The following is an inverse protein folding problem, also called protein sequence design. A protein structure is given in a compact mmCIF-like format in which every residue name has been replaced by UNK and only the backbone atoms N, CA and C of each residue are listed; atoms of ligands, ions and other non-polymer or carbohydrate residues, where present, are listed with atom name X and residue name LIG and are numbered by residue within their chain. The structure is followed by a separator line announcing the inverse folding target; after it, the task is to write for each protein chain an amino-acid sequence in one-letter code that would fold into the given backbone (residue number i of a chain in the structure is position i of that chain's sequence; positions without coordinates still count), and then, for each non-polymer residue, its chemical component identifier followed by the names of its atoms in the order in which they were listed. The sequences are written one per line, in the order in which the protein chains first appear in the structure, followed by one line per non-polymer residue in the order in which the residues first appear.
data_IF_118781747862
#
_entry.id   IF_118781747862
#
_cell.length_a   1.000
_cell.length_b   1.000
_cell.length_c   1.000
_cell.angle_alpha   90.00
_cell.angle_beta   90.00
_cell.angle_gamma   90.00
#
_symmetry.space_group_name_H-M   'P 1'
#
loop_
_entity.id
_entity.type
_entity.pdbx_description
1 polymer ?
#
# COMPACT_ATOMS: atom_id res chain seq x y z
N UNK A 1 -1.06 -14.98 -3.42
CA UNK A 1 -1.81 -15.65 -4.85
C UNK A 1 -0.94 -14.70 -6.04
N UNK A 2 -0.28 -14.69 -7.02
CA UNK A 2 0.12 -14.14 -8.07
C UNK A 2 -1.16 -13.92 -9.13
N UNK A 3 -1.41 -13.11 -9.72
CA UNK A 3 -2.22 -12.99 -11.21
C UNK A 3 -1.37 -12.32 -12.49
N UNK A 4 -0.10 -12.55 -12.22
CA UNK A 4 0.92 -11.99 -13.13
C UNK A 4 0.80 -13.10 -14.95
N UNK A 5 0.45 -14.03 -14.61
CA UNK A 5 0.25 -14.33 -16.21
C UNK A 5 -1.12 -15.27 -16.34
N UNK A 6 -1.35 -15.43 -17.45
CA UNK A 6 -2.39 -15.82 -17.83
C UNK A 6 -3.18 -17.18 -16.99
N UNK A 7 -2.01 -18.44 -17.15
CA UNK A 7 -2.51 -19.42 -16.18
C UNK A 7 -2.19 -19.01 -14.93
N UNK A 8 -1.98 -18.41 -14.34
CA UNK A 8 -2.40 -17.83 -12.47
C UNK A 8 -3.98 -17.39 -12.71
N UNK A 9 -4.19 -16.75 -13.52
CA UNK A 9 -5.55 -15.70 -13.66
C UNK A 9 -6.52 -16.23 -14.03
N UNK A 10 -6.49 -17.58 -15.04
CA UNK A 10 -7.36 -18.08 -15.72
C UNK A 10 -8.31 -18.77 -14.33
N UNK A 11 -7.99 -19.69 -13.64
CA UNK A 11 -8.75 -20.12 -12.52
C UNK A 11 -9.98 -19.33 -11.67
N UNK A 12 -9.74 -17.94 -11.89
CA UNK A 12 -10.00 -16.78 -11.34
C UNK A 12 -11.49 -16.38 -11.84
N UNK A 13 -11.57 -16.72 -13.36
CA UNK A 13 -12.33 -16.35 -14.37
C UNK A 13 -13.70 -15.89 -13.66
N UNK A 14 -14.34 -17.08 -13.01
CA UNK A 14 -15.49 -16.53 -12.65
C UNK A 14 -15.63 -15.83 -11.43
N UNK A 15 -14.58 -15.75 -10.92
CA UNK A 15 -14.77 -14.67 -9.80
C UNK A 15 -14.42 -13.01 -9.69
N UNK A 16 -13.63 -13.30 -10.88
CA UNK A 16 -13.23 -11.71 -11.59
C UNK A 16 -14.66 -11.07 -12.31
N UNK A 17 -15.26 -12.35 -12.97
CA UNK A 17 -16.85 -11.90 -13.40
C UNK A 17 -17.32 -11.36 -12.81
N UNK A 18 -17.53 -12.53 -11.63
CA UNK A 18 -18.56 -11.89 -9.93
C UNK A 18 -18.12 -10.51 -9.90
N UNK A 19 -17.35 -10.38 -9.58
CA UNK A 19 -16.66 -8.77 -8.96
C UNK A 19 -16.90 -7.45 -9.29
N UNK A 20 -16.84 -7.71 -11.07
CA UNK A 20 -16.57 -6.66 -12.00
C UNK A 20 -18.44 -6.49 -12.10
N UNK A 21 -19.22 -7.44 -12.15
CA UNK A 21 -20.62 -7.03 -12.61
C UNK A 21 -21.23 -6.83 -11.17
N UNK A 22 -21.37 -7.20 -9.91
CA UNK A 22 -21.53 -6.75 -8.99
C UNK A 22 -20.98 -5.33 -8.13
N UNK A 23 -20.05 -4.88 -9.27
CA UNK A 23 -19.02 -3.27 -9.10
C UNK A 23 -18.33 -3.33 -7.63
N UNK A 24 -17.62 -4.54 -7.07
CA UNK A 24 -17.36 -5.02 -6.09
C UNK A 24 -15.77 -4.12 -6.45
N UNK A 25 -15.26 -4.39 -7.87
CA UNK A 25 -13.80 -4.09 -8.32
C UNK A 25 -14.08 -3.76 -9.41
N UNK A 26 -13.48 -2.17 -9.36
CA UNK A 26 -12.42 -1.80 -8.49
C UNK A 26 -13.67 -1.16 -6.94
N UNK A 27 -12.76 -1.52 -6.10
CA UNK A 27 -13.96 -0.78 -4.72
C UNK A 27 -13.92 0.72 -5.02
N UNK A 28 -15.07 1.14 -5.06
CA UNK A 28 -15.58 2.18 -5.50
C UNK A 28 -16.71 2.37 -4.68
N UNK A 29 -17.30 3.09 -3.48
CA UNK A 29 -18.20 3.18 -2.48
C UNK A 29 -19.08 4.18 -3.10
N UNK A 30 -19.41 4.82 -4.13
CA UNK A 30 -20.03 5.62 -5.33
C UNK A 30 -21.42 5.11 -5.12
N UNK A 31 -22.67 5.84 -4.73
CA UNK A 31 -23.70 5.40 -5.25
C UNK A 31 -24.09 6.33 -6.61
N UNK A 32 -24.29 5.22 -7.43
CA UNK A 32 -24.82 5.41 -8.58
C UNK A 32 -25.88 6.26 -9.04
N UNK A 33 -26.95 5.96 -8.43
CA UNK A 33 -28.15 6.22 -8.25
C UNK A 33 -28.80 7.78 -7.62
N UNK A 34 -27.88 8.57 -7.48
CA UNK A 34 -28.09 9.84 -6.36
C UNK A 34 -27.18 10.54 -6.38
N UNK A 35 -27.32 12.32 -6.61
CA UNK A 35 -25.95 12.79 -5.88
C UNK A 35 -25.04 13.03 -7.52
N UNK A 36 -24.13 13.40 -7.35
CA UNK A 36 -22.80 13.67 -8.02
C UNK A 36 -22.36 12.23 -8.74
N UNK A 37 -22.22 12.37 -10.17
CA UNK A 37 -21.93 10.99 -10.61
C UNK A 37 -20.80 11.41 -11.47
N UNK A 38 -20.66 12.37 -11.89
CA UNK A 38 -19.26 12.91 -12.93
C UNK A 38 -17.88 13.28 -11.46
N UNK A 39 -17.12 12.57 -11.75
CA UNK A 39 -15.58 12.59 -10.53
C UNK A 39 -14.46 12.38 -11.51
N UNK A 40 -13.71 13.78 -11.35
CA UNK A 40 -12.69 13.59 -11.86
C UNK A 40 -11.74 12.13 -11.63
N UNK A 41 -11.52 11.46 -12.08
CA UNK A 41 -10.68 10.02 -12.17
C UNK A 41 -11.51 9.11 -11.23
N UNK A 42 -12.95 9.17 -11.67
CA UNK A 42 -13.39 8.08 -11.51
C UNK A 42 -12.47 6.40 -11.74
N UNK A 43 -12.47 5.79 -10.82
CA UNK A 43 -11.95 4.42 -11.06
C UNK A 43 -12.57 3.44 -11.44
N UNK A 44 -14.17 3.49 -11.50
CA UNK A 44 -15.37 2.28 -12.19
C UNK A 44 -14.65 1.99 -13.34
N UNK A 45 -15.58 0.93 -13.49
CA UNK A 45 -15.83 0.22 -15.24
C UNK A 45 -16.71 0.45 -15.58
N UNK A 46 -16.82 1.52 -16.73
CA UNK A 46 -18.24 1.43 -17.62
C UNK A 46 -19.15 -0.06 -17.73
N UNK A 47 -20.32 -0.09 -17.87
CA UNK A 47 -21.18 -0.61 -18.46
C UNK A 47 -20.71 -1.67 -19.27
N UNK A 48 -19.89 -0.89 -20.71
CA UNK A 48 -19.51 -1.73 -21.75
C UNK A 48 -18.07 -2.13 -21.14
N UNK A 49 -17.04 -1.77 -20.81
CA UNK A 49 -15.90 -2.60 -19.95
C UNK A 49 -16.56 -3.73 -18.88
N UNK A 50 -17.62 -3.87 -18.13
CA UNK A 50 -18.15 -4.71 -17.20
C UNK A 50 -18.05 -6.07 -18.29
N UNK A 51 -18.92 -5.53 -19.46
CA UNK A 51 -19.63 -6.71 -20.64
C UNK A 51 -19.10 -7.22 -21.50
N UNK A 52 -17.81 -6.29 -21.96
CA UNK A 52 -16.46 -6.94 -22.05
C UNK A 52 -15.67 -8.51 -21.27
N UNK A 53 -15.42 -8.09 -20.18
CA UNK A 53 -15.11 -8.69 -19.24
C UNK A 53 -15.62 -10.29 -18.75
N UNK A 54 -16.96 -9.68 -18.92
CA UNK A 54 -18.26 -11.12 -18.65
C UNK A 54 -18.29 -12.05 -19.95
N UNK A 55 -18.26 -11.59 -21.60
CA UNK A 55 -18.15 -12.07 -22.35
C UNK A 55 -16.71 -12.77 -22.25
N UNK A 56 -15.68 -12.60 -22.10
CA UNK A 56 -14.61 -12.98 -22.68
C UNK A 56 -14.53 -14.27 -20.90
N UNK A 57 -15.22 -14.26 -20.20
CA UNK A 57 -15.56 -15.38 -18.99
C UNK A 57 -16.31 -16.18 -19.41
N UNK A 58 -17.52 -15.72 -20.49
CA UNK A 58 -18.38 -16.78 -21.09
C UNK A 58 -17.88 -17.49 -22.18
N UNK A 59 -17.12 -17.11 -22.85
CA UNK A 59 -16.42 -17.74 -23.62
C UNK A 59 -15.11 -19.02 -23.34
N UNK A 60 -15.25 -19.12 -22.32
CA UNK A 60 -14.17 -19.85 -21.48
C UNK A 60 -12.77 -19.33 -20.99
N UNK A 61 -12.94 -17.92 -20.99
CA UNK A 61 -11.78 -16.88 -20.58
C UNK A 61 -10.44 -17.20 -21.87
N UNK A 62 -10.38 -17.20 -22.60
CA UNK A 62 -9.35 -17.44 -24.30
C UNK A 62 -8.25 -16.52 -23.55
N UNK A 63 -7.13 -16.97 -24.05
CA UNK A 63 -6.29 -16.24 -23.32
C UNK A 63 -5.87 -15.09 -24.67
N UNK A 64 -6.56 -15.46 -25.67
CA UNK A 64 -5.67 -14.34 -27.06
C UNK A 64 -4.72 -14.90 -27.35
N UNK A 65 -4.05 -13.97 -27.93
CA UNK A 65 -2.70 -13.96 -28.56
C UNK A 65 -0.86 -14.20 -27.74
N UNK A 66 -0.37 -15.20 -28.07
CA UNK A 66 0.66 -14.51 -26.68
C UNK A 66 1.27 -14.10 -27.14
N UNK A 67 1.63 -13.37 -28.50
CA UNK A 67 2.68 -12.45 -28.79
C UNK A 67 2.00 -11.00 -28.44
N UNK A 68 0.84 -10.68 -27.94
CA UNK A 68 0.16 -9.80 -27.94
C UNK A 68 0.60 -9.46 -26.08
N UNK A 69 1.48 -10.88 -25.61
CA UNK A 69 1.35 -10.72 -23.97
C UNK A 69 2.35 -9.43 -23.84
N UNK A 70 2.09 -8.30 -22.95
CA UNK A 70 2.89 -7.14 -22.48
C UNK A 70 3.99 -7.67 -21.59
N UNK A 71 5.18 -7.76 -21.45
CA UNK A 71 6.27 -7.86 -20.55
C UNK A 71 5.69 -7.51 -18.89
N UNK A 72 6.00 -8.53 -18.13
CA UNK A 72 5.73 -8.29 -16.87
C UNK A 72 6.13 -7.31 -16.05
N UNK A 73 5.46 -6.06 -15.33
CA UNK A 73 6.28 -4.98 -14.88
C UNK A 73 7.15 -5.79 -13.85
N UNK A 74 8.07 -4.92 -13.76
CA UNK A 74 9.23 -5.43 -12.68
C UNK A 74 9.02 -4.41 -11.55
N UNK A 75 8.71 -5.19 -10.40
CA UNK A 75 8.89 -4.23 -9.17
C UNK A 75 10.14 -4.79 -8.44
N UNK A 76 10.41 -3.43 -7.90
CA UNK A 76 11.61 -3.27 -7.25
C UNK A 76 11.14 -3.99 -5.91
N UNK A 77 12.81 -4.60 -5.62
CA UNK A 77 12.86 -5.17 -4.19
C UNK A 77 12.16 -4.67 -3.30
N UNK A 78 11.51 -5.61 -2.26
CA UNK A 78 10.42 -5.75 -1.31
C UNK A 78 11.41 -4.75 -0.60
N UNK A 79 12.33 -4.79 -0.43
CA UNK A 79 13.54 -4.04 0.53
C UNK A 79 14.19 -3.07 -0.13
N UNK A 80 13.61 -2.19 -1.13
CA UNK A 80 14.50 -1.09 -1.93
C UNK A 80 14.05 -0.36 -0.86
N UNK A 81 14.26 1.05 -1.17
CA UNK A 81 13.80 2.38 -0.84
C UNK A 81 13.11 2.72 -1.36
N UNK A 82 11.72 3.57 -1.80
CA UNK A 82 10.68 4.34 -2.74
C UNK A 82 11.28 5.67 -2.79
N UNK A 83 12.15 6.57 -1.78
CA UNK A 83 12.79 7.73 -1.73
C UNK A 83 14.23 7.93 -1.99
N UNK A 84 14.44 6.63 -2.42
CA UNK A 84 15.97 6.97 -2.73
C UNK A 84 17.27 6.15 -1.79
N UNK A 85 18.38 6.19 -1.64
CA UNK A 85 19.06 6.33 -0.21
C UNK A 85 18.91 7.25 0.40
N UNK A 86 17.78 6.96 1.77
CA UNK A 86 17.50 8.04 2.81
C UNK A 86 19.21 8.41 3.39
N UNK A 87 19.17 9.74 3.48
CA UNK A 87 20.21 10.63 4.54
C UNK A 87 19.79 10.25 5.84
N UNK A 88 18.84 9.95 6.30
CA UNK A 88 18.77 9.58 7.87
C UNK A 88 18.35 8.11 7.56
N UNK A 89 18.33 7.08 8.82
CA UNK A 89 17.66 5.47 8.69
C UNK A 89 17.04 5.48 10.62
N UNK A 90 16.64 5.73 10.77
CA UNK A 90 15.97 5.13 11.88
C UNK A 90 15.38 3.94 12.34
N UNK A 91 16.18 3.25 13.17
CA UNK A 91 16.03 1.96 13.50
C UNK A 91 15.12 1.82 14.88
N UNK A 92 13.91 1.03 14.63
CA UNK A 92 13.29 0.81 15.98
C UNK A 92 13.69 -0.38 16.81
N UNK A 93 13.96 -0.64 17.87
CA UNK A 93 14.00 -2.01 18.28
C UNK A 93 13.12 -3.25 17.90
N UNK A 94 13.94 -4.93 17.95
CA UNK A 94 13.34 -5.84 17.73
C UNK A 94 12.05 -6.08 18.38
N UNK A 95 11.14 -6.37 17.77
CA UNK A 95 10.21 -6.75 18.32
C UNK A 95 9.85 -8.31 18.33
N UNK A 96 9.25 -9.24 19.14
CA UNK A 96 9.21 -10.46 18.82
C UNK A 96 7.96 -10.99 18.83
N UNK A 97 6.74 -10.94 17.69
CA UNK A 97 5.77 -11.59 17.59
C UNK A 97 5.18 -12.68 18.19
N UNK A 98 4.31 -12.78 18.55
CA UNK A 98 4.26 -14.60 18.92
C UNK A 98 3.36 -15.25 17.47
N UNK A 99 3.72 -16.19 17.30
CA UNK A 99 3.38 -17.17 16.33
C UNK A 99 1.36 -17.22 15.76
N UNK A 100 1.00 -17.16 17.05
CA UNK A 100 -0.44 -17.14 17.11
C UNK A 100 -0.81 -16.31 18.06
N UNK A 101 -2.17 -15.73 18.26
CA UNK A 101 -3.23 -14.62 18.74
C UNK A 101 -3.65 -14.05 17.57
N UNK A 102 -4.40 -12.94 18.55
CA UNK A 102 -4.94 -11.66 18.26
C UNK A 102 -4.01 -10.66 17.53
N UNK A 103 -4.26 -9.56 16.66
CA UNK A 103 -3.58 -8.55 16.41
C UNK A 103 -3.62 -7.71 17.26
N UNK A 104 -1.79 -7.75 17.38
CA UNK A 104 -0.91 -6.69 18.06
C UNK A 104 -0.87 -5.12 18.02
N UNK A 105 -1.39 -4.48 18.78
CA UNK A 105 -0.67 -3.06 18.96
C UNK A 105 -0.19 -2.49 20.06
N UNK A 106 0.90 -1.64 19.32
CA UNK A 106 1.53 -1.00 20.74
C UNK A 106 2.43 -0.03 19.90
N UNK A 107 3.20 0.48 20.68
CA UNK A 107 4.39 1.39 20.33
C UNK A 107 5.75 0.87 20.90
N UNK A 108 6.59 1.36 19.79
CA UNK A 108 8.09 1.11 19.94
C UNK A 108 8.46 2.50 19.57
N UNK A 109 9.74 2.64 20.46
CA UNK A 109 10.37 3.89 20.74
C UNK A 109 11.71 3.89 20.09
N UNK A 110 12.19 5.07 19.72
CA UNK A 110 13.54 5.00 19.40
C UNK A 110 14.27 6.40 19.24
N UNK A 111 15.56 7.12 19.28
CA UNK A 111 15.85 8.27 19.37
C UNK A 111 16.31 8.46 17.69
N UNK A 112 16.11 9.79 17.53
CA UNK A 112 16.03 10.09 16.08
C UNK A 112 18.26 10.38 16.04
N UNK A 113 18.93 10.43 16.75
CA UNK A 113 20.08 10.49 16.83
C UNK A 113 20.81 11.87 15.61
N UNK A 114 20.04 12.55 15.69
CA UNK A 114 20.15 14.00 15.07
C UNK A 114 21.13 14.96 16.60
N UNK A 115 21.81 15.95 15.91
CA UNK A 115 22.58 17.02 16.30
C UNK A 115 22.00 18.48 15.96
N UNK A 116 21.22 17.95 14.87
CA UNK A 116 21.22 19.67 14.19
C UNK A 116 19.20 19.24 13.53
N UNK A 117 18.63 20.42 13.81
CA UNK A 117 17.55 20.31 13.19
C UNK A 117 17.62 20.08 11.77
N UNK A 118 16.54 19.43 11.25
CA UNK A 118 16.77 19.06 9.57
C UNK A 118 15.14 18.73 9.40
N UNK A 119 15.32 19.37 7.88
CA UNK A 119 13.75 19.37 6.89
C UNK A 119 13.32 18.18 6.59
N UNK A 120 12.38 17.94 6.13
CA UNK A 120 12.01 16.42 5.82
C UNK A 120 11.55 16.78 4.38
N UNK A 121 11.82 16.09 3.02
CA UNK A 121 11.55 16.06 2.20
C UNK A 121 11.33 15.02 1.00
N UNK A 122 11.40 13.85 2.02
CA UNK A 122 10.42 12.54 2.12
C UNK A 122 11.16 11.26 3.40
N UNK A 123 10.08 10.55 3.11
CA UNK A 123 10.14 10.06 4.48
C UNK A 123 9.46 8.39 4.01
N UNK A 124 9.45 7.61 4.46
CA UNK A 124 9.31 6.13 4.36
C UNK A 124 9.24 5.50 5.80
N UNK A 125 8.51 4.94 6.52
CA UNK A 125 8.88 3.86 7.04
C UNK A 125 8.69 2.31 5.83
N UNK A 126 9.06 1.30 6.80
CA UNK A 126 9.13 -0.09 5.93
C UNK A 126 9.36 -1.25 6.70
N UNK A 127 8.66 -2.00 6.63
CA UNK A 127 9.04 -3.22 7.69
C UNK A 127 10.71 -4.08 6.97
N UNK A 128 11.33 -4.65 8.02
CA UNK A 128 12.66 -5.03 7.76
C UNK A 128 13.03 -6.28 7.32
N UNK A 129 13.07 -6.75 6.52
CA UNK A 129 13.19 -8.55 5.78
C UNK A 129 12.20 -8.73 5.74
N UNK A 130 11.93 -10.43 5.24
CA UNK A 130 10.75 -10.23 4.52
C UNK A 130 10.04 -11.54 5.57
N UNK A 131 10.75 -11.41 6.91
CA UNK A 131 9.54 -12.29 7.91
C UNK A 131 8.89 -10.78 8.75
N UNK A 132 9.58 -9.97 8.87
CA UNK A 132 8.69 -8.71 9.14
C UNK A 132 7.52 -8.28 8.17
N UNK A 133 7.66 -8.31 7.00
CA UNK A 133 7.31 -7.98 6.21
C UNK A 133 5.68 -9.15 6.03
N UNK A 134 6.06 -9.87 6.62
CA UNK A 134 4.69 -11.06 6.91
C UNK A 134 3.83 -11.17 7.96
N UNK A 135 4.08 -10.28 8.82
CA UNK A 135 3.27 -9.75 10.48
C UNK A 135 3.31 -8.23 10.53
N UNK A 136 3.99 -7.41 9.51
CA UNK A 136 3.58 -6.21 9.98
C UNK A 136 2.42 -5.47 9.12
N UNK A 137 1.25 -5.16 9.29
CA UNK A 137 0.12 -4.95 8.96
C UNK A 137 -0.11 -3.60 8.55
N UNK A 138 0.30 -2.50 9.72
CA UNK A 138 0.20 -0.99 9.29
C UNK A 138 1.57 -0.89 10.38
N UNK A 139 1.98 0.78 10.27
CA UNK A 139 2.93 1.73 11.24
C UNK A 139 2.25 2.62 10.85
N UNK A 140 2.54 3.33 12.20
CA UNK A 140 2.21 4.83 12.01
C UNK A 140 3.51 5.86 12.68
N UNK A 141 4.38 6.00 11.95
CA UNK A 141 5.60 7.10 12.73
C UNK A 141 4.95 8.59 12.93
N UNK A 142 5.22 8.49 14.30
CA UNK A 142 5.24 10.12 15.07
C UNK A 142 6.61 10.68 15.30
N UNK A 143 6.82 12.22 15.41
CA UNK A 143 7.98 12.45 15.77
C UNK A 143 7.14 12.70 17.45
N UNK A 144 8.17 12.72 18.56
CA UNK A 144 6.87 12.78 19.79
C UNK A 144 8.03 13.30 20.53
N UNK A 145 7.82 14.36 21.69
CA UNK A 145 8.81 15.17 22.92
C UNK A 145 8.27 14.26 23.98
N UNK A 146 9.42 13.68 24.58
CA UNK A 146 9.74 12.98 26.27
C UNK A 146 10.19 14.09 26.68
N UNK A 147 9.26 14.25 28.05
CA UNK A 147 9.99 15.39 28.70
C UNK A 147 11.09 14.16 29.34
N UNK A 148 12.37 15.10 30.80
CA UNK A 148 13.05 14.67 31.31
C UNK A 148 13.09 13.63 32.02
N UNK A 149 11.86 12.53 32.45
CA UNK A 149 11.36 11.92 32.57
C UNK A 149 10.79 10.67 32.40
N UNK A 150 11.17 10.92 30.59
CA UNK A 150 10.87 9.87 29.74
C UNK A 150 8.72 9.43 29.55
N UNK A 151 8.45 10.41 29.73
CA UNK A 151 6.79 10.79 29.60
C UNK A 151 6.69 11.51 28.56
N UNK A 152 5.85 10.38 27.01
CA UNK A 152 5.08 11.71 26.43
C UNK A 152 4.54 12.60 27.04
N UNK A 153 5.49 13.86 26.45
CA UNK A 153 4.41 15.25 26.23
C UNK A 153 3.48 15.09 24.93
N UNK A 154 2.41 14.71 25.16
CA UNK A 154 0.75 14.18 25.00
C UNK A 154 1.22 14.84 22.99
N UNK A 155 0.76 14.49 21.78
CA UNK A 155 0.69 15.29 20.73
C UNK A 155 1.57 15.12 19.68
N UNK A 156 1.94 13.76 19.51
CA UNK A 156 2.79 13.51 18.60
C UNK A 156 2.78 14.41 16.86
N UNK A 157 3.81 14.63 16.23
CA UNK A 157 3.54 15.06 15.11
C UNK A 157 3.70 13.76 14.32
N UNK A 158 2.51 13.39 13.32
CA UNK A 158 2.30 12.64 12.20
C UNK A 158 3.40 12.80 11.48
N UNK A 159 4.23 11.66 11.10
CA UNK A 159 5.50 11.38 9.60
C UNK A 159 4.64 10.86 8.94
N UNK A 160 4.75 9.71 8.87
CA UNK A 160 4.05 8.86 7.67
C UNK A 160 3.58 7.26 8.38
N UNK A 161 2.67 7.06 7.31
CA UNK A 161 2.19 5.49 7.67
C UNK A 161 2.83 4.77 6.79
N UNK A 162 2.99 3.31 7.18
CA UNK A 162 3.51 2.14 6.33
C UNK A 162 2.07 1.61 6.27
N UNK A 163 1.59 0.94 5.11
CA UNK A 163 0.72 -0.10 5.10
C UNK A 163 1.10 -0.67 3.79
N UNK A 164 0.82 -2.49 3.60
CA UNK A 164 1.07 -2.84 2.63
C UNK A 164 0.43 -2.30 1.28
N UNK A 165 1.53 -1.77 0.25
CA UNK A 165 1.50 -1.48 -1.30
C UNK A 165 0.93 0.30 -0.88
N UNK A 166 0.66 0.98 0.13
CA UNK A 166 1.26 2.04 0.33
C UNK A 166 2.25 2.69 -0.21
N UNK A 167 2.33 3.76 -0.74
CA UNK A 167 3.74 4.54 -1.39
C UNK A 167 4.21 5.39 -0.13
N UNK A 168 5.70 5.79 -0.47
CA UNK A 168 6.39 6.42 0.47
C UNK A 168 5.73 8.11 0.42
N UNK A 169 6.07 8.64 1.27
CA UNK A 169 5.81 10.42 1.12
C UNK A 169 6.99 11.18 0.30
N UNK A 170 6.46 11.85 -0.55
CA UNK A 170 7.70 12.61 -1.23
C UNK A 170 7.46 14.21 -1.58
N UNK A 171 7.20 14.89 -0.74
CA UNK A 171 6.96 16.81 -0.43
C UNK A 171 7.47 16.84 -1.98
N UNK A 172 6.49 17.71 -2.75
CA UNK A 172 6.68 18.54 -4.05
C UNK A 172 8.15 20.06 -3.38
N UNK A 173 9.09 19.76 -4.55
CA UNK A 173 10.14 20.72 -4.08
C UNK A 173 9.36 22.01 -3.19
N UNK A 174 10.27 22.54 -2.49
CA UNK A 174 10.39 23.90 -1.57
C UNK A 174 9.21 23.54 -0.46
N UNK A 175 9.00 22.49 -0.04
CA UNK A 175 7.66 21.65 1.14
C UNK A 175 8.31 20.50 1.20
N UNK A 176 7.59 20.12 2.79
CA UNK A 176 8.19 19.24 3.46
C UNK A 176 7.82 19.85 4.87
N UNK A 177 8.20 18.91 5.91
CA UNK A 177 8.36 19.35 7.71
C UNK A 177 9.55 19.50 8.06
#
# INVERSE_FOLDING_TARGET
MSLMTYQEARPWARSIKNKVETRAMPPWHLDRRIGVQEFLNDPSLTDAQIATIAKWVDNGAPQGNPADTPAPPEFAPADAWQIGEPDLVVQFPTYTVPAAGPDLFGNLFTEFGLEEDRYITAIQTRPVGDRARQVVHHALSYAVEEDENGESMGGGTFLVEYASGKQAEVYPEGSGL
#
